data_IF_716281398653
#
_entry.id   IF_716281398653
#
_cell.length_a   1.000
_cell.length_b   1.000
_cell.length_c   1.000
_cell.angle_alpha   90.00
_cell.angle_beta   90.00
_cell.angle_gamma   90.00
#
_symmetry.space_group_name_H-M   'P 1'
#
loop_
_entity.id
_entity.type
_entity.pdbx_description
1 polymer ?
#
# COMPACT_ATOMS: atom_id res chain seq x y z
N UNK A 1 -27.82 -11.71 8.66
CA UNK A 1 -28.43 -11.35 7.71
C UNK A 1 -27.41 -11.77 6.29
N UNK A 2 -27.21 -12.17 5.74
CA UNK A 2 -27.13 -12.71 4.59
C UNK A 2 -26.82 -11.46 3.90
N UNK A 3 -26.03 -10.51 3.75
CA UNK A 3 -25.69 -9.67 2.33
C UNK A 3 -25.82 -10.16 0.71
N UNK A 4 -26.61 -10.06 0.43
CA UNK A 4 -26.70 -10.29 -0.91
C UNK A 4 -25.56 -9.60 -1.93
N UNK A 5 -24.37 -10.35 -2.20
CA UNK A 5 -23.34 -10.12 -2.72
C UNK A 5 -23.66 -9.80 -4.20
N UNK A 6 -24.19 -8.35 -4.60
CA UNK A 6 -24.46 -8.48 -6.01
C UNK A 6 -23.13 -8.13 -6.93
N UNK A 7 -23.26 -9.33 -8.15
CA UNK A 7 -22.27 -9.17 -8.91
C UNK A 7 -21.82 -8.05 -9.77
N UNK A 8 -21.02 -7.17 -9.42
CA UNK A 8 -20.34 -6.06 -9.36
C UNK A 8 -20.33 -6.16 -10.76
N UNK A 9 -20.70 -5.46 -11.99
CA UNK A 9 -20.72 -5.31 -13.37
C UNK A 9 -18.83 -5.21 -13.44
N UNK A 10 -18.67 -5.70 -14.25
CA UNK A 10 -17.14 -5.67 -14.57
C UNK A 10 -17.64 -3.66 -14.91
N UNK A 11 -17.32 -2.58 -14.61
CA UNK A 11 -17.00 -1.20 -14.97
C UNK A 11 -15.88 -1.21 -16.11
N UNK A 12 -15.85 -0.72 -16.93
CA UNK A 12 -14.51 -1.16 -18.40
C UNK A 12 -13.70 0.36 -17.82
N UNK A 13 -13.88 1.07 -17.37
CA UNK A 13 -13.80 3.07 -16.76
C UNK A 13 -13.57 2.96 -14.88
N UNK A 14 -12.17 2.88 -14.53
CA UNK A 14 -12.57 3.23 -12.98
C UNK A 14 -12.55 4.68 -12.68
N UNK A 15 -13.17 5.38 -11.41
CA UNK A 15 -12.88 6.66 -11.16
C UNK A 15 -11.46 6.87 -11.16
N UNK A 16 -11.05 7.92 -11.54
CA UNK A 16 -9.51 8.66 -12.27
C UNK A 16 -9.67 10.24 -11.34
N UNK A 17 -8.60 10.43 -11.25
CA UNK A 17 -8.29 11.96 -10.62
C UNK A 17 -6.87 12.48 -11.18
N UNK A 18 -7.07 13.64 -11.47
CA UNK A 18 -6.03 14.20 -12.25
C UNK A 18 -4.97 14.70 -11.01
N UNK A 19 -5.42 15.17 -9.76
CA UNK A 19 -4.39 15.37 -8.87
C UNK A 19 -4.83 14.85 -7.61
N UNK A 20 -4.96 13.50 -7.42
CA UNK A 20 -4.94 12.82 -6.54
C UNK A 20 -4.02 12.62 -5.05
N UNK A 21 -4.72 12.40 -4.06
CA UNK A 21 -4.22 12.84 -2.85
C UNK A 21 -3.00 11.67 -2.42
N UNK A 22 -2.97 10.82 -3.19
CA UNK A 22 -1.87 9.34 -3.00
C UNK A 22 0.00 9.96 -3.16
N UNK A 23 -0.05 9.58 -2.03
CA UNK A 23 1.84 10.05 -1.53
C UNK A 23 2.20 8.84 -1.74
N UNK A 24 2.06 7.05 -1.67
CA UNK A 24 2.72 6.13 -1.90
C UNK A 24 1.87 4.67 -2.21
N UNK A 25 2.72 4.54 -3.26
CA UNK A 25 2.02 3.14 -3.70
C UNK A 25 2.78 1.57 -3.58
N UNK A 26 2.51 0.69 -3.18
CA UNK A 26 3.12 -0.25 -2.80
C UNK A 26 2.19 -1.77 -3.33
N UNK A 27 3.21 -2.21 -3.84
CA UNK A 27 3.20 -3.61 -4.03
C UNK A 27 3.92 -4.70 -3.67
N UNK A 28 3.43 -5.83 -3.17
CA UNK A 28 4.18 -6.61 -2.46
C UNK A 28 4.01 -8.24 -2.39
N UNK A 29 4.70 -9.01 -2.25
CA UNK A 29 4.50 -10.26 -2.15
C UNK A 29 5.54 -10.87 -0.84
N UNK A 30 4.64 -11.66 0.15
CA UNK A 30 5.21 -12.11 1.23
C UNK A 30 5.30 -13.93 0.67
N UNK A 31 6.36 -14.09 1.24
CA UNK A 31 6.50 -16.14 0.60
C UNK A 31 6.83 -16.53 1.75
N UNK A 32 7.12 -17.64 1.68
CA UNK A 32 7.86 -19.13 2.67
C UNK A 32 9.09 -18.95 3.12
N UNK A 33 9.81 -17.94 3.97
CA UNK A 33 11.54 -18.14 4.30
C UNK A 33 11.91 -19.07 3.89
N UNK A 34 13.04 -19.42 3.49
CA UNK A 34 13.86 -20.16 2.95
C UNK A 34 15.34 -20.42 4.01
N UNK A 35 15.24 -21.69 4.41
CA UNK A 35 17.36 -21.44 5.19
C UNK A 35 18.14 -21.68 4.34
N UNK A 36 18.06 -21.02 3.50
CA UNK A 36 19.18 -21.14 2.30
C UNK A 36 19.53 -19.70 2.13
N UNK A 37 18.98 -18.89 2.23
CA UNK A 37 19.33 -17.52 2.28
C UNK A 37 20.40 -17.19 2.79
N UNK A 38 21.18 -16.12 2.18
CA UNK A 38 22.53 -15.42 2.96
C UNK A 38 22.55 -14.08 2.31
N UNK A 39 22.97 -13.15 3.50
CA UNK A 39 23.35 -11.78 3.11
C UNK A 39 24.29 -11.91 1.90
N UNK A 40 24.69 -12.57 1.22
CA UNK A 40 25.47 -12.14 0.21
C UNK A 40 24.50 -12.41 -1.02
N UNK A 41 23.43 -13.18 -0.66
CA UNK A 41 22.32 -13.10 -1.78
C UNK A 41 22.08 -12.16 -1.77
N UNK A 42 21.31 -11.40 -1.00
CA UNK A 42 20.86 -9.63 -1.23
C UNK A 42 21.72 -8.93 -1.70
N UNK A 43 22.99 -9.42 -1.67
CA UNK A 43 24.27 -8.31 -3.08
C UNK A 43 23.90 -8.55 -3.88
N UNK A 44 23.80 -9.61 -3.89
CA UNK A 44 23.67 -10.60 -5.71
C UNK A 44 22.33 -10.09 -6.22
N UNK A 45 21.22 -10.09 -5.64
CA UNK A 45 20.03 -9.29 -5.54
C UNK A 45 20.15 -7.75 -6.54
N UNK A 46 20.63 -7.31 -5.17
CA UNK A 46 21.25 -5.63 -5.46
C UNK A 46 21.36 -5.64 -7.03
N UNK A 47 22.60 -6.57 -7.01
CA UNK A 47 23.37 -6.40 -8.57
C UNK A 47 22.90 -6.35 -9.88
N UNK A 48 21.65 -7.10 -9.67
CA UNK A 48 20.22 -6.90 -10.96
C UNK A 48 19.76 -6.06 -10.94
N UNK A 49 19.67 -4.47 -9.98
CA UNK A 49 19.14 -3.58 -9.46
C UNK A 49 19.69 -2.62 -9.90
N UNK A 50 20.76 -2.40 -9.61
CA UNK A 50 22.08 -1.64 -9.47
C UNK A 50 21.99 0.00 -10.37
N UNK A 51 21.54 -0.83 -11.74
CA UNK A 51 21.63 0.27 -12.10
C UNK A 51 20.91 1.44 -12.11
N UNK A 52 19.47 1.04 -11.79
CA UNK A 52 18.26 1.44 -12.05
C UNK A 52 18.31 1.96 -10.11
N UNK A 53 18.61 1.13 -9.07
CA UNK A 53 18.87 1.65 -7.75
C UNK A 53 19.78 1.63 -7.28
N UNK A 54 20.52 2.57 -7.48
CA UNK A 54 22.42 2.46 -6.82
C UNK A 54 21.91 2.51 -5.73
N UNK A 55 21.09 3.25 -4.72
CA UNK A 55 21.36 3.50 -3.16
C UNK A 55 20.71 2.75 -2.61
N UNK A 56 21.40 2.07 -1.35
CA UNK A 56 20.92 0.96 -0.56
C UNK A 56 21.34 1.67 0.76
N UNK A 57 19.52 1.16 1.47
CA UNK A 57 19.51 2.13 2.89
C UNK A 57 18.51 0.49 3.71
N UNK A 58 19.42 0.70 5.27
CA UNK A 58 18.63 -0.40 5.92
C UNK A 58 17.81 -0.05 6.85
N UNK A 59 16.68 -0.25 6.59
CA UNK A 59 15.22 -0.37 6.92
C UNK A 59 14.56 -1.28 8.38
N UNK A 60 13.68 -0.67 9.46
CA UNK A 60 13.23 -1.56 10.38
C UNK A 60 12.72 -2.99 9.40
N UNK A 61 12.89 -3.79 10.39
CA UNK A 61 12.30 -5.33 10.05
C UNK A 61 10.46 -5.08 9.99
N UNK A 62 9.93 -5.64 9.11
CA UNK A 62 8.12 -5.85 9.17
C UNK A 62 8.05 -7.34 9.68
N UNK A 63 7.53 -7.14 10.58
CA UNK A 63 7.15 -7.90 11.66
C UNK A 63 5.75 -8.67 11.39
N UNK A 64 5.21 -10.25 11.17
CA UNK A 64 3.72 -10.51 10.81
C UNK A 64 3.06 -10.38 12.02
N UNK A 65 3.67 -10.77 13.46
CA UNK A 65 3.33 -11.12 14.57
C UNK A 65 3.68 -10.08 15.47
N UNK A 66 3.55 -9.51 16.62
CA UNK A 66 4.03 -8.67 17.85
C UNK A 66 5.06 -9.49 18.33
N UNK A 67 5.33 -10.75 18.03
CA UNK A 67 6.48 -11.93 19.06
C UNK A 67 7.11 -12.66 17.51
N UNK A 68 6.59 -12.69 16.72
CA UNK A 68 7.73 -13.05 15.03
C UNK A 68 8.55 -12.25 14.45
N UNK A 69 10.08 -11.49 14.56
CA UNK A 69 10.61 -11.14 14.45
C UNK A 69 11.73 -12.23 13.27
N UNK A 70 11.76 -12.43 12.11
CA UNK A 70 12.34 -13.42 11.22
C UNK A 70 13.71 -13.68 11.87
N UNK A 71 14.32 -14.40 12.47
CA UNK A 71 15.36 -14.24 12.72
C UNK A 71 16.32 -15.13 12.49
N UNK A 72 17.46 -15.33 11.55
CA UNK A 72 18.51 -16.28 11.02
C UNK A 72 18.43 -17.41 12.39
N UNK A 73 18.28 -18.63 11.80
CA UNK A 73 18.03 -19.41 12.62
C UNK A 73 19.78 -19.86 13.52
N UNK A 74 20.83 -19.61 13.06
CA UNK A 74 22.56 -19.96 13.03
C UNK A 74 22.76 -19.09 14.15
N UNK A 75 22.48 -17.67 13.55
CA UNK A 75 23.08 -16.36 14.71
C UNK A 75 21.98 -15.73 15.97
N UNK A 76 20.97 -16.43 15.59
CA UNK A 76 19.90 -15.54 16.39
C UNK A 76 19.52 -14.10 16.09
N UNK A 77 20.35 -13.34 15.28
CA UNK A 77 20.10 -12.26 14.81
C UNK A 77 19.56 -11.97 13.84
N UNK A 78 17.85 -11.35 13.66
CA UNK A 78 17.52 -10.68 12.84
C UNK A 78 17.96 -10.25 11.22
N UNK A 79 17.86 -10.57 10.01
CA UNK A 79 18.20 -9.96 9.02
C UNK A 79 17.54 -9.16 8.46
N UNK A 80 18.25 -7.93 8.37
CA UNK A 80 17.56 -6.61 8.33
C UNK A 80 17.41 -6.33 6.81
N UNK A 81 16.14 -5.67 6.94
CA UNK A 81 15.21 -5.40 5.84
C UNK A 81 15.73 -4.34 5.14
N UNK A 82 16.45 -4.63 3.61
CA UNK A 82 17.44 -3.16 3.05
C UNK A 82 16.26 -3.33 1.70
N UNK A 83 16.63 -1.31 1.46
CA UNK A 83 16.31 -0.95 0.39
C UNK A 83 16.93 -0.74 -0.68
N UNK A 84 16.41 -0.67 -1.94
CA UNK A 84 17.34 -0.43 -3.22
C UNK A 84 16.62 0.80 -3.62
N UNK A 85 16.77 1.80 -3.69
CA UNK A 85 16.59 2.90 -3.89
C UNK A 85 17.09 4.00 -5.61
N UNK A 86 16.33 3.95 -5.98
CA UNK A 86 16.33 4.58 -7.32
C UNK A 86 16.97 6.33 -6.94
N UNK A 87 17.68 6.90 -8.14
CA UNK A 87 18.63 8.31 -7.80
C UNK A 87 17.54 9.00 -7.58
N UNK A 88 15.94 9.40 -8.31
CA UNK A 88 14.94 10.47 -8.11
C UNK A 88 14.65 10.07 -6.16
N UNK A 89 14.61 9.10 -5.94
CA UNK A 89 14.00 8.68 -4.37
C UNK A 89 12.93 8.68 -4.50
N UNK A 90 11.61 8.57 -5.34
CA UNK A 90 10.28 8.29 -5.79
C UNK A 90 9.93 6.53 -5.78
N UNK A 91 11.29 5.94 -6.30
CA UNK A 91 11.31 4.66 -6.81
C UNK A 91 11.80 3.38 -5.74
N UNK A 92 11.38 2.22 -4.96
CA UNK A 92 12.82 1.95 -4.24
C UNK A 92 12.04 0.35 -4.36
N UNK A 93 12.65 -0.59 -4.12
CA UNK A 93 12.76 -1.84 -4.03
C UNK A 93 13.07 -2.37 -2.48
N UNK A 94 12.19 -2.87 -1.50
CA UNK A 94 12.16 -3.80 -0.29
C UNK A 94 12.49 -5.09 -0.60
N UNK A 95 13.77 -5.43 0.08
CA UNK A 95 13.51 -7.05 0.22
C UNK A 95 14.26 -7.86 2.21
N UNK A 96 13.55 -8.36 2.43
CA UNK A 96 13.77 -9.03 3.69
C UNK A 96 13.79 -10.28 3.04
N UNK A 97 13.91 -11.45 4.14
CA UNK A 97 13.77 -12.57 4.23
C UNK A 97 12.71 -13.79 3.80
N UNK A 98 11.22 -12.97 3.91
CA UNK A 98 10.17 -13.73 4.06
C UNK A 98 9.02 -12.48 2.97
N UNK A 99 9.99 -11.36 2.29
CA UNK A 99 8.81 -10.68 1.53
C UNK A 99 9.68 -9.67 0.62
N UNK A 100 9.33 -9.35 -0.57
CA UNK A 100 9.57 -7.70 -1.24
C UNK A 100 9.01 -7.10 -1.35
N UNK A 101 8.69 -5.82 -1.78
CA UNK A 101 7.78 -5.03 -2.21
C UNK A 101 8.67 -3.79 -3.70
N UNK A 102 7.41 -3.40 -4.01
CA UNK A 102 8.04 -2.03 -5.00
C UNK A 102 6.92 -0.94 -4.48
N UNK A 103 8.05 0.00 -4.24
CA UNK A 103 7.29 1.13 -3.96
C UNK A 103 7.35 2.35 -4.70
N UNK A 104 5.86 2.85 -5.06
CA UNK A 104 6.35 4.10 -6.00
C UNK A 104 6.13 5.30 -4.48
N UNK A 105 6.73 6.24 -4.52
CA UNK A 105 6.43 7.57 -3.57
C UNK A 105 6.81 8.62 -4.78
N UNK A 106 5.57 9.76 -3.59
CA UNK A 106 5.51 10.66 -4.65
C UNK A 106 6.66 12.40 -4.30
N UNK A 107 6.99 12.58 -5.08
CA UNK A 107 8.25 13.67 -5.16
C UNK A 107 8.33 14.52 -6.06
N UNK A 108 8.79 15.38 -6.83
CA UNK A 108 8.18 16.36 -7.93
C UNK A 108 7.78 15.36 -9.01
N UNK A 109 7.56 14.58 -9.06
CA UNK A 109 7.07 13.82 -10.67
C UNK A 109 5.46 12.85 -10.19
N UNK A 110 4.52 13.26 -10.99
CA UNK A 110 3.60 12.92 -10.98
C UNK A 110 3.03 11.30 -10.59
N UNK A 111 1.86 11.07 -10.33
CA UNK A 111 1.35 10.09 -10.07
C UNK A 111 1.78 8.42 -11.26
N UNK A 112 3.09 7.68 -11.63
CA UNK A 112 2.56 6.96 -13.24
C UNK A 112 1.84 5.75 -13.10
N UNK A 113 0.79 6.30 -12.18
CA UNK A 113 -0.71 5.17 -12.37
C UNK A 113 -0.35 3.60 -12.01
N UNK A 114 -1.38 2.87 -12.34
CA UNK A 114 -1.30 1.80 -11.62
C UNK A 114 0.16 0.74 -12.05
N UNK A 115 -0.51 0.65 -13.58
CA UNK A 115 -0.08 0.00 -14.49
C UNK A 115 1.84 -0.03 -14.73
N UNK A 116 2.32 1.17 -14.54
CA UNK A 116 3.58 1.40 -14.26
C UNK A 116 4.22 0.40 -12.80
N UNK A 117 3.62 0.44 -11.82
CA UNK A 117 3.66 0.17 -10.54
C UNK A 117 3.60 -1.62 -10.32
N UNK A 118 2.72 -1.87 -11.11
CA UNK A 118 2.33 -3.24 -11.61
C UNK A 118 3.56 -4.29 -12.37
N UNK A 119 3.91 -3.56 -13.17
CA UNK A 119 4.83 -3.76 -14.68
C UNK A 119 6.54 -3.51 -13.77
N UNK A 120 6.29 -2.76 -12.90
CA UNK A 120 7.57 -3.08 -12.29
C UNK A 120 8.08 -3.98 -10.94
N UNK A 121 7.02 -4.03 -10.28
CA UNK A 121 6.72 -5.15 -9.40
C UNK A 121 6.51 -6.87 -10.00
N UNK A 122 6.06 -6.97 -11.37
CA UNK A 122 6.52 -7.79 -12.00
C UNK A 122 7.97 -8.09 -12.22
N UNK A 123 8.45 -6.96 -13.38
CA UNK A 123 10.43 -7.26 -12.73
C UNK A 123 10.72 -7.49 -11.55
N UNK A 124 10.73 -7.04 -10.55
CA UNK A 124 11.24 -7.24 -9.32
C UNK A 124 10.64 -8.62 -9.34
N UNK A 125 9.77 -9.16 -9.25
CA UNK A 125 9.13 -10.76 -9.17
C UNK A 125 9.65 -11.19 -9.37
N UNK A 126 10.05 -11.16 -11.02
CA UNK A 126 10.99 -12.14 -11.84
C UNK A 126 12.31 -12.24 -11.77
N UNK A 127 13.33 -11.10 -11.05
CA UNK A 127 13.97 -11.34 -10.68
C UNK A 127 14.54 -11.74 -9.29
N UNK A 128 13.61 -11.80 -8.55
CA UNK A 128 14.35 -12.26 -7.12
C UNK A 128 13.58 -13.96 -7.53
N UNK A 129 12.36 -14.24 -8.17
CA UNK A 129 12.30 -15.83 -8.67
C UNK A 129 13.49 -16.38 -9.67
N UNK A 130 14.24 -15.62 -10.27
CA UNK A 130 15.16 -15.61 -11.29
C UNK A 130 16.49 -16.02 -9.63
N UNK A 131 16.52 -14.88 -8.64
CA UNK A 131 17.50 -15.47 -7.86
C UNK A 131 17.54 -16.50 -7.10
N UNK A 132 16.03 -17.05 -6.97
CA UNK A 132 15.98 -18.38 -5.81
C UNK A 132 16.30 -19.68 -7.26
N UNK A 133 16.43 -19.82 -8.51
CA UNK A 133 16.92 -20.80 -9.14
C UNK A 133 17.96 -20.86 -9.13
N UNK A 134 18.58 -20.08 -9.54
CA UNK A 134 20.44 -19.40 -9.76
C UNK A 134 21.09 -19.77 -8.87
N UNK A 135 20.71 -19.48 -7.34
CA UNK A 135 21.52 -20.34 -5.91
C UNK A 135 20.73 -21.74 -5.20
N UNK A 136 19.94 -21.91 -6.02
CA UNK A 136 19.08 -23.57 -5.55
C UNK A 136 18.69 -23.21 -4.00
N UNK A 137 17.87 -21.87 -3.77
CA UNK A 137 17.15 -21.24 -2.38
C UNK A 137 16.00 -22.08 -2.06
N UNK A 138 15.76 -22.67 -3.21
CA UNK A 138 14.22 -23.55 -3.34
C UNK A 138 13.57 -22.81 -3.97
N UNK A 139 11.72 -23.47 -3.79
CA UNK A 139 10.69 -22.86 -4.63
C UNK A 139 10.16 -21.27 -3.60
N UNK A 140 9.70 -20.16 -4.73
CA UNK A 140 9.58 -19.13 -3.99
C UNK A 140 7.74 -19.58 -4.18
N UNK A 141 8.17 -19.61 -3.12
CA UNK A 141 6.14 -20.02 -2.48
C UNK A 141 5.34 -18.83 -1.96
N UNK A 142 4.50 -18.02 -2.45
CA UNK A 142 3.81 -16.70 -2.36
C UNK A 142 2.65 -17.58 -1.14
N UNK A 143 2.68 -16.44 0.01
CA UNK A 143 2.08 -16.76 1.27
C UNK A 143 0.62 -15.69 1.16
N UNK A 144 1.19 -14.28 0.40
CA UNK A 144 -0.13 -13.17 0.41
C UNK A 144 0.50 -12.15 -0.23
N UNK A 145 0.14 -11.66 -0.95
CA UNK A 145 -0.29 -10.28 -2.00
C UNK A 145 -0.41 -9.31 -1.04
N UNK A 146 -0.02 -8.39 -1.53
CA UNK A 146 -0.44 -6.83 -0.90
C UNK A 146 -0.05 -5.55 -1.39
N UNK A 147 -1.74 -5.00 -2.04
CA UNK A 147 -1.49 -3.34 -2.61
C UNK A 147 -1.62 -2.65 -1.65
N UNK A 148 -1.19 -1.62 -1.71
CA UNK A 148 -1.29 -0.49 -0.64
C UNK A 148 -1.34 1.06 -1.30
N UNK A 149 -2.28 1.82 -1.52
CA UNK A 149 -2.58 3.17 -1.48
C UNK A 149 -2.36 4.33 -0.10
N UNK A 150 -1.27 4.83 -0.17
CA UNK A 150 -1.45 5.76 1.30
C UNK A 150 -1.29 6.96 0.61
N UNK A 151 -2.41 7.73 1.31
CA UNK A 151 -3.26 8.89 0.38
C UNK A 151 -2.73 9.98 1.93
N UNK A 152 -1.95 11.13 1.62
CA UNK A 152 -1.55 12.29 2.38
C UNK A 152 -2.69 13.74 1.71
N UNK A 153 -3.82 13.82 2.60
CA UNK A 153 -4.33 14.64 2.55
C UNK A 153 -4.33 16.31 3.48
N UNK A 154 -3.30 17.21 2.73
CA UNK A 154 -2.91 18.03 3.83
C UNK A 154 -3.89 18.72 4.69
N UNK A 155 -3.78 19.56 5.82
CA UNK A 155 -4.95 20.71 6.12
C UNK A 155 -4.75 21.98 4.76
N UNK A 156 -6.22 22.31 4.42
CA UNK A 156 -5.83 23.83 3.87
C UNK A 156 -6.48 22.84 2.33
N UNK A 157 -6.18 21.24 2.78
CA UNK A 157 -7.04 21.14 1.13
C UNK A 157 -8.52 20.42 1.50
N UNK A 158 -9.68 20.96 1.21
CA UNK A 158 -10.95 20.56 1.82
C UNK A 158 -11.15 20.35 3.41
N UNK A 159 -10.21 20.41 4.01
CA UNK A 159 -10.39 20.31 5.39
C UNK A 159 -9.70 21.52 6.40
N UNK A 160 -9.94 22.05 7.07
CA UNK A 160 -8.78 23.30 8.35
C UNK A 160 -9.50 22.60 9.59
N UNK A 161 -10.11 21.52 10.20
CA UNK A 161 -10.16 20.93 11.64
C UNK A 161 -11.10 19.56 11.31
N UNK A 162 -10.75 19.33 12.33
CA UNK A 162 -11.42 17.52 12.56
C UNK A 162 -13.17 17.64 12.82
N UNK A 163 -13.66 18.83 12.57
CA UNK A 163 -15.62 19.10 12.39
C UNK A 163 -15.88 18.38 11.04
N UNK A 164 -14.74 19.14 9.68
CA UNK A 164 -14.22 18.84 8.64
C UNK A 164 -14.21 17.67 8.08
N UNK A 165 -13.95 16.65 9.11
CA UNK A 165 -13.88 15.05 8.35
C UNK A 165 -15.37 14.69 7.90
N UNK A 166 -16.84 15.01 8.03
CA UNK A 166 -17.52 14.95 7.02
C UNK A 166 -17.65 15.30 5.63
N UNK A 167 -17.02 16.54 5.33
CA UNK A 167 -17.04 16.73 4.56
C UNK A 167 -15.52 16.03 3.43
N UNK A 168 -14.63 15.54 3.88
CA UNK A 168 -13.22 14.62 3.43
C UNK A 168 -14.43 13.24 2.79
N UNK A 169 -14.79 13.05 4.18
CA UNK A 169 -15.31 11.32 3.81
C UNK A 169 -16.94 11.12 4.41
N UNK A 170 -17.35 10.20 3.32
CA UNK A 170 -18.94 9.88 3.58
C UNK A 170 -19.34 9.40 4.88
N UNK A 171 -18.58 8.71 5.68
CA UNK A 171 -19.12 7.80 6.78
C UNK A 171 -18.83 8.50 8.35
N UNK A 172 -18.13 9.60 7.89
CA UNK A 172 -17.61 10.30 9.34
C UNK A 172 -18.65 10.90 9.54
N UNK A 173 -19.65 10.69 10.29
CA UNK A 173 -20.76 11.80 10.95
C UNK A 173 -20.50 11.88 12.33
N UNK A 174 -19.56 13.44 12.61
CA UNK A 174 -20.05 13.37 14.34
C UNK A 174 -21.32 14.36 14.43
N UNK A 175 -22.11 13.58 14.92
CA UNK A 175 -23.69 14.28 15.69
C UNK A 175 -23.19 15.19 16.83
N UNK A 176 -23.28 16.50 16.71
CA UNK A 176 -23.33 17.79 17.51
C UNK A 176 -24.31 18.05 17.88
N UNK A 177 -25.39 17.73 18.99
CA UNK A 177 -26.33 18.15 19.39
C UNK A 177 -26.00 19.50 20.19
N UNK A 178 -27.12 20.61 20.07
CA UNK A 178 -26.91 21.71 20.77
C UNK A 178 -26.23 21.89 22.27
N UNK A 179 -26.57 20.75 23.03
CA UNK A 179 -26.28 20.61 24.02
C UNK A 179 -25.20 19.39 24.58
N UNK A 180 -24.06 19.09 23.83
CA UNK A 180 -23.26 18.24 23.52
C UNK A 180 -22.11 18.66 25.08
N UNK A 181 -21.72 17.68 25.69
CA UNK A 181 -20.57 17.41 27.37
C UNK A 181 -19.19 17.62 26.65
N UNK A 182 -18.95 16.68 25.62
CA UNK A 182 -17.62 17.07 25.22
C UNK A 182 -17.41 17.79 23.58
N UNK A 183 -16.47 18.68 23.86
CA UNK A 183 -15.93 19.18 22.44
C UNK A 183 -15.70 18.42 21.17
N UNK A 184 -15.26 19.08 20.39
CA UNK A 184 -14.88 18.06 18.99
C UNK A 184 -13.80 17.29 19.49
N UNK A 185 -13.38 16.16 19.11
CA UNK A 185 -12.52 15.50 19.48
C UNK A 185 -11.16 16.43 18.58
N UNK A 186 -9.97 16.30 19.00
CA UNK A 186 -8.55 16.19 19.12
C UNK A 186 -7.81 15.67 18.18
N UNK A 187 -8.15 14.28 18.37
CA UNK A 187 -7.44 13.54 17.26
C UNK A 187 -8.65 12.43 17.18
N UNK A 188 -8.25 12.09 15.80
CA UNK A 188 -9.21 10.88 14.98
C UNK A 188 -8.43 9.61 15.01
N UNK A 189 -8.78 8.35 14.67
CA UNK A 189 -8.54 7.26 14.26
C UNK A 189 -9.70 6.60 13.62
N UNK A 190 -9.80 5.89 12.51
CA UNK A 190 -10.36 4.82 12.05
C UNK A 190 -9.72 3.70 11.45
N UNK A 191 -10.36 2.81 11.74
CA UNK A 191 -9.63 1.49 10.90
C UNK A 191 -11.60 0.51 10.63
N UNK A 192 -11.22 0.30 9.30
CA UNK A 192 -12.43 -0.95 8.83
C UNK A 192 -12.11 -1.50 7.87
N UNK A 193 -12.65 -2.77 7.62
CA UNK A 193 -12.00 -4.19 7.07
C UNK A 193 -13.01 -4.33 6.14
N UNK A 194 -13.32 -4.89 4.88
CA UNK A 194 -14.03 -5.35 3.78
C UNK A 194 -13.48 -6.85 3.49
N UNK A 195 -14.23 -7.37 2.95
CA UNK A 195 -14.13 -8.88 2.84
C UNK A 195 -13.63 -8.63 1.07
N UNK A 196 -12.58 -8.89 0.14
CA UNK A 196 -12.51 -9.18 -0.93
C UNK A 196 -13.17 -10.42 -1.22
N UNK A 197 -13.93 -9.95 -2.93
CA UNK A 197 -14.82 -11.41 -3.55
C UNK A 197 -14.01 -12.55 -3.53
N UNK A 198 -14.99 -13.46 -3.35
CA UNK A 198 -14.80 -14.94 -3.74
C UNK A 198 -13.59 -15.41 -2.60
N UNK A 199 -13.70 -14.84 -1.32
CA UNK A 199 -12.68 -14.74 -0.21
C UNK A 199 -11.24 -14.70 -0.32
N UNK A 200 -10.63 -13.76 -1.57
CA UNK A 200 -9.44 -13.43 -2.08
C UNK A 200 -8.91 -12.85 -1.17
N UNK A 201 -9.51 -12.07 -0.28
CA UNK A 201 -8.23 -11.49 1.06
C UNK A 201 -9.49 -10.72 1.44
N UNK A 202 -8.96 -9.16 1.71
CA UNK A 202 -9.70 -8.35 2.53
C UNK A 202 -9.13 -6.83 2.23
N UNK A 203 -9.83 -6.08 2.20
CA UNK A 203 -9.23 -4.73 2.11
C UNK A 203 -9.26 -3.67 3.48
N UNK A 204 -8.37 -3.05 3.86
CA UNK A 204 -8.29 -2.84 4.95
C UNK A 204 -8.15 -1.05 5.06
N UNK A 205 -8.86 -0.53 5.75
CA UNK A 205 -8.80 1.22 5.52
C UNK A 205 -8.41 1.97 6.51
N UNK A 206 -7.74 2.49 6.65
CA UNK A 206 -7.00 3.18 8.04
C UNK A 206 -6.96 4.85 7.49
N UNK A 207 -7.46 5.69 8.58
CA UNK A 207 -7.45 7.22 8.94
C UNK A 207 -6.41 7.29 9.78
N UNK A 208 -5.22 8.25 10.07
CA UNK A 208 -4.55 8.86 11.18
C UNK A 208 -4.62 10.10 10.66
N UNK A 209 -4.11 11.36 12.16
CA UNK A 209 -3.60 12.30 11.73
C UNK A 209 -1.85 12.11 11.74
N UNK A 210 -1.00 12.70 11.11
CA UNK A 210 0.34 12.62 11.19
C UNK A 210 0.48 14.53 10.94
N UNK A 211 2.09 14.59 11.03
CA UNK A 211 2.88 15.87 10.92
C UNK A 211 3.73 15.59 10.03
N UNK A 212 3.65 16.08 8.78
CA UNK A 212 4.40 16.09 7.81
C UNK A 212 5.88 16.49 8.23
N UNK A 213 6.71 15.75 7.71
CA UNK A 213 8.60 15.92 8.25
C UNK A 213 8.74 17.42 7.43
N UNK A 214 8.86 17.14 6.51
CA UNK A 214 9.47 18.65 5.32
C UNK A 214 9.09 19.77 5.37
N UNK A 215 7.49 20.00 5.65
CA UNK A 215 7.13 21.60 5.92
C UNK A 215 6.39 21.44 7.17
N UNK A 216 6.27 20.52 8.62
CA UNK A 216 5.88 20.69 9.65
C UNK A 216 4.22 20.73 9.68
N UNK A 217 3.62 20.77 8.28
CA UNK A 217 1.95 20.69 7.80
C UNK A 217 1.33 19.27 8.46
N UNK A 218 0.43 19.68 9.18
CA UNK A 218 -0.92 18.71 9.47
C UNK A 218 -1.50 18.09 8.34
N UNK A 219 -1.45 16.28 8.05
CA UNK A 219 -1.85 15.76 7.39
C UNK A 219 -2.86 14.59 8.05
N UNK A 220 -3.50 14.72 7.44
CA UNK A 220 -4.62 13.77 7.56
C UNK A 220 -4.13 12.02 5.98
N UNK A 221 -3.63 11.00 7.22
CA UNK A 221 -3.16 10.20 6.56
C UNK A 221 -3.90 9.02 5.95
N UNK A 222 -4.35 8.73 4.84
CA UNK A 222 -5.62 8.06 4.67
C UNK A 222 -5.26 6.44 3.66
N UNK A 223 -5.21 5.60 4.36
CA UNK A 223 -4.52 4.62 3.66
C UNK A 223 -5.45 3.35 3.45
N UNK A 224 -5.24 2.97 2.30
CA UNK A 224 -6.47 1.52 1.29
C UNK A 224 -5.56 0.37 1.52
N UNK A 225 -5.66 -0.72 1.85
CA UNK A 225 -4.60 -1.39 1.57
C UNK A 225 -5.75 -2.93 1.83
N UNK A 226 -5.21 -3.55 0.68
CA UNK A 226 -5.58 -4.88 0.09
C UNK A 226 -4.80 -5.86 0.20
N UNK A 227 -5.16 -7.20 1.25
CA UNK A 227 -4.10 -7.96 1.36
C UNK A 227 -4.85 -9.21 0.78
N UNK A 228 -3.86 -10.46 0.52
CA UNK A 228 -4.72 -11.78 0.16
C UNK A 228 -4.10 -12.70 -0.51
N UNK A 229 -4.61 -13.37 -1.30
CA UNK A 229 -4.33 -14.36 -2.20
C UNK A 229 -5.30 -14.75 -2.92
N UNK A 230 -4.81 -15.70 -4.38
CA UNK A 230 -5.65 -15.80 -5.59
C UNK A 230 -5.54 -17.44 -5.87
N UNK A 231 -6.57 -18.04 -5.99
CA UNK A 231 -6.35 -19.76 -5.90
C UNK A 231 -5.84 -20.51 -6.93
N UNK A 232 -6.17 -19.35 -8.13
CA UNK A 232 -5.21 -20.04 -9.30
C UNK A 232 -4.26 -19.53 -9.21
N UNK A 233 -3.35 -19.08 -8.56
CA UNK A 233 -2.16 -18.43 -7.99
C UNK A 233 -1.68 -17.19 -9.16
N UNK A 234 -2.38 -16.58 -9.81
CA UNK A 234 -2.26 -15.96 -10.78
C UNK A 234 -1.86 -14.18 -10.20
N UNK A 235 -1.22 -14.55 -9.79
CA UNK A 235 -0.70 -12.76 -9.10
C UNK A 235 -0.72 -11.89 -9.97
N UNK A 236 -0.90 -11.27 -11.13
CA UNK A 236 -1.61 -10.13 -11.41
C UNK A 236 -3.23 -10.24 -11.64
N UNK A 237 -4.18 -11.58 -11.56
CA UNK A 237 -5.53 -11.34 -11.64
C UNK A 237 -5.50 -10.93 -9.93
N UNK A 238 -5.15 -11.14 -8.87
CA UNK A 238 -5.38 -10.80 -7.58
C UNK A 238 -5.09 -9.18 -7.43
N UNK A 239 -4.01 -8.86 -7.93
CA UNK A 239 -3.37 -7.42 -8.01
C UNK A 239 -4.63 -6.45 -8.49
N UNK A 240 -4.93 -6.47 -9.86
CA UNK A 240 -6.14 -6.09 -10.98
C UNK A 240 -7.29 -6.21 -9.72
N UNK A 241 -7.62 -7.38 -9.35
CA UNK A 241 -8.82 -7.13 -8.49
C UNK A 241 -8.60 -6.39 -7.22
N UNK A 242 -7.23 -6.21 -6.61
CA UNK A 242 -7.28 -5.46 -5.90
C UNK A 242 -7.00 -3.80 -5.48
N UNK A 243 -6.68 -3.56 -6.97
CA UNK A 243 -6.76 -2.15 -7.56
C UNK A 243 -8.21 -1.36 -7.79
N UNK A 244 -9.06 -2.27 -8.29
CA UNK A 244 -10.38 -1.96 -8.76
C UNK A 244 -11.06 -2.08 -7.14
N UNK A 245 -10.70 -2.36 -6.18
CA UNK A 245 -11.42 -2.45 -5.11
C UNK A 245 -10.46 -0.76 -4.06
N UNK A 246 -9.77 -0.92 -4.16
CA UNK A 246 -8.41 0.28 -3.48
C UNK A 246 -9.14 1.76 -4.50
N UNK A 247 -9.49 1.12 -5.99
CA UNK A 247 -9.78 2.63 -6.18
C UNK A 247 -11.35 3.19 -6.57
N UNK A 248 -12.00 2.22 -6.26
CA UNK A 248 -13.71 1.82 -5.97
C UNK A 248 -14.14 2.19 -4.34
N UNK A 249 -13.40 1.60 -3.60
CA UNK A 249 -13.30 2.03 -2.10
C UNK A 249 -13.03 3.62 -1.73
N UNK A 250 -12.19 3.77 -2.48
CA UNK A 250 -11.36 5.82 -1.95
C UNK A 250 -12.71 6.42 -2.68
N UNK A 251 -12.99 6.02 -4.03
CA UNK A 251 -14.75 7.15 -4.30
C UNK A 251 -15.45 6.75 -3.43
N UNK A 252 -15.66 5.51 -3.08
CA UNK A 252 -16.94 5.32 -2.09
C UNK A 252 -17.39 6.35 -0.40
N UNK A 253 -15.61 6.01 0.07
CA UNK A 253 -15.73 6.57 1.20
C UNK A 253 -15.16 7.80 1.10
N UNK A 254 -15.31 8.90 -0.24
CA UNK A 254 -14.79 9.79 -0.02
C UNK A 254 -16.09 10.90 -0.80
N UNK A 255 -15.82 12.28 -0.48
CA UNK A 255 -16.71 12.97 -0.64
C UNK A 255 -17.11 13.43 -2.32
N UNK A 256 -18.41 14.37 -3.00
CA UNK A 256 -18.38 14.96 -4.46
C UNK A 256 -17.04 16.18 -4.26
N UNK A 257 -17.49 16.36 -2.55
CA UNK A 257 -16.62 17.80 -2.72
C UNK A 257 -14.94 17.63 -2.77
N UNK A 258 -14.75 16.39 -2.34
CA UNK A 258 -13.16 16.18 -2.17
C UNK A 258 -12.56 15.57 -4.03
N UNK A 259 -13.62 14.83 -4.64
CA UNK A 259 -13.43 14.80 -5.79
C UNK A 259 -13.19 15.82 -6.48
N UNK A 260 -14.59 16.74 -6.83
CA UNK A 260 -13.89 18.15 -7.55
C UNK A 260 -12.41 19.03 -7.38
N UNK A 261 -12.27 18.61 -6.16
CA UNK A 261 -10.92 19.10 -5.43
C UNK A 261 -9.59 18.45 -6.01
N UNK A 262 -9.87 17.18 -6.19
CA UNK A 262 -8.97 15.67 -6.49
C UNK A 262 -8.90 16.07 -8.59
N UNK A 263 -9.76 16.96 -8.86
CA UNK A 263 -10.35 16.81 -10.72
C UNK A 263 -10.42 15.70 -11.15
N UNK A 264 -11.63 14.59 -10.77
CA UNK A 264 -11.80 13.34 -11.12
C UNK A 264 -11.82 14.00 -12.33
N UNK A 265 -11.61 12.81 -13.47
CA UNK A 265 -11.97 13.31 -14.84
C UNK A 265 -13.23 12.85 -15.28
N UNK A 266 -13.95 13.94 -16.50
CA UNK A 266 -15.10 13.52 -16.14
C UNK A 266 -15.65 12.60 -17.79
N UNK A 267 -14.90 11.23 -17.55
CA UNK A 267 -14.86 10.42 -18.81
C UNK A 267 -14.96 9.17 -17.49
N UNK A 268 -16.41 8.96 -17.21
CA UNK A 268 -16.84 7.51 -16.39
C UNK A 268 -18.08 7.53 -16.47
#
# INVERSE_FOLDING_TARGET
>A
MSGKIKKIPQRTEFPSFNNPPINEVVCGMRFHPTDKLRIPHVGLLWNKFRADYPILQHAQIISTTRSEIPIDRATGVPIPRVWFINVAGDQLIQFQNDRFYFNWRKKETPYPRYQHIIDNFETVSSAVTDLFKEFDLGALEPMEYELSYINHIPRGIGWEALDDLPEVFTDFIWNAPVERFLPYPEQVSWLAEFSLPEQRGQLIISLKQAIRIDDELPVLVYELKATGGDRENVARNWFDLAHEWLVLGFADLTTNRMHKIWEVEENA
#
